data_IF_485041346610
#
_entry.id   IF_485041346610
#
_cell.length_a   1.000
_cell.length_b   1.000
_cell.length_c   1.000
_cell.angle_alpha   90.00
_cell.angle_beta   90.00
_cell.angle_gamma   90.00
#
_symmetry.space_group_name_H-M   'P 1'
#
loop_
_entity.id
_entity.type
_entity.pdbx_description
1 polymer ?
#
# COMPACT_ATOMS: atom_id res chain seq x y z
N UNK A 1 42.71 13.12 -23.99
CA UNK A 1 42.54 12.19 -22.32
C UNK A 1 41.38 12.15 -21.90
N UNK A 2 40.55 11.61 -22.16
CA UNK A 2 39.33 11.65 -21.77
C UNK A 2 39.12 10.84 -20.30
N UNK A 3 38.68 11.34 -19.04
CA UNK A 3 39.01 11.12 -17.95
C UNK A 3 37.19 10.28 -17.61
N UNK A 4 37.22 9.59 -17.72
CA UNK A 4 35.82 8.37 -17.37
C UNK A 4 35.75 8.76 -15.64
N UNK A 5 34.98 9.42 -15.44
CA UNK A 5 34.48 9.90 -14.02
C UNK A 5 34.30 7.67 -13.45
N UNK A 6 34.45 7.16 -12.64
CA UNK A 6 33.69 5.96 -11.77
C UNK A 6 32.68 7.00 -11.46
N UNK A 7 31.84 6.12 -11.53
CA UNK A 7 30.05 6.28 -10.30
C UNK A 7 30.01 5.40 -9.66
N UNK A 8 30.51 6.08 -8.54
CA UNK A 8 30.79 5.86 -7.23
C UNK A 8 29.56 4.64 -6.88
N UNK A 9 29.18 3.69 -6.76
CA UNK A 9 28.37 3.07 -6.60
C UNK A 9 27.64 3.11 -4.76
N UNK A 10 26.66 4.16 -4.97
CA UNK A 10 25.87 4.43 -3.89
C UNK A 10 26.49 3.03 -2.81
N UNK A 11 26.17 2.63 -1.86
CA UNK A 11 26.04 1.90 -1.25
C UNK A 11 24.38 1.73 -0.44
N UNK A 12 24.51 1.33 -0.89
CA UNK A 12 22.38 0.84 -0.17
C UNK A 12 22.05 1.27 1.11
N UNK A 13 20.81 2.55 0.95
CA UNK A 13 20.80 2.71 2.04
C UNK A 13 20.46 1.82 3.12
N UNK A 14 20.71 1.65 4.74
CA UNK A 14 20.48 0.36 5.27
C UNK A 14 18.62 0.49 5.71
N UNK A 15 18.39 2.14 5.58
CA UNK A 15 16.68 2.11 6.14
C UNK A 15 16.02 1.28 4.83
N UNK A 16 16.57 1.46 3.80
CA UNK A 16 15.91 1.12 2.47
C UNK A 16 15.67 -0.60 2.30
N UNK A 17 17.05 -0.78 2.41
CA UNK A 17 17.10 -2.00 2.77
C UNK A 17 16.15 -2.41 3.47
N UNK A 18 15.80 -2.68 5.34
CA UNK A 18 15.07 -3.08 6.06
C UNK A 18 13.64 -3.35 5.11
N UNK A 19 13.44 -1.68 4.80
CA UNK A 19 11.84 -1.19 4.29
C UNK A 19 11.61 -2.61 3.04
N UNK A 20 12.85 -2.76 2.49
CA UNK A 20 12.49 -3.62 1.01
C UNK A 20 12.19 -5.30 1.81
N UNK A 21 12.99 -5.26 2.97
CA UNK A 21 13.01 -6.95 3.81
C UNK A 21 11.16 -6.54 4.19
N UNK A 22 11.30 -5.90 4.99
CA UNK A 22 9.66 -5.93 5.71
C UNK A 22 8.38 -6.28 4.37
N UNK A 23 8.81 -5.41 3.29
CA UNK A 23 8.03 -5.69 2.00
C UNK A 23 7.85 -7.10 1.66
N UNK A 24 8.72 -7.67 1.43
CA UNK A 24 8.93 -8.84 0.88
C UNK A 24 8.41 -10.15 1.73
N UNK A 25 7.78 -9.64 3.15
CA UNK A 25 7.42 -10.74 3.91
C UNK A 25 5.73 -10.33 3.77
N UNK A 26 4.99 -9.19 3.28
CA UNK A 26 3.86 -8.78 3.26
C UNK A 26 3.62 -9.75 1.30
N UNK A 27 4.57 -9.69 0.92
CA UNK A 27 4.23 -9.60 -0.71
C UNK A 27 3.33 -10.31 -0.88
N UNK A 28 2.98 -11.80 -0.42
CA UNK A 28 2.52 -12.56 -1.44
C UNK A 28 0.84 -12.61 -0.59
N UNK A 29 0.59 -11.75 0.39
CA UNK A 29 -0.34 -11.41 1.02
C UNK A 29 -0.86 -9.97 -0.25
N UNK A 30 -0.42 -8.82 -0.19
CA UNK A 30 -0.76 -7.68 -1.24
C UNK A 30 -0.63 -8.23 -3.13
N UNK A 31 0.10 -9.35 -3.01
CA UNK A 31 -0.13 -10.06 -4.71
C UNK A 31 -1.72 -10.40 -4.73
N UNK A 32 -1.69 -11.33 -3.69
CA UNK A 32 -3.02 -12.34 -3.49
C UNK A 32 -4.49 -11.16 -3.64
N UNK A 33 -4.04 -9.85 -2.91
CA UNK A 33 -5.57 -9.03 -2.74
C UNK A 33 -5.49 -8.11 -4.25
N UNK A 34 -4.36 -7.81 -4.99
CA UNK A 34 -4.18 -7.19 -5.99
C UNK A 34 -4.50 -7.92 -6.69
N UNK A 35 -3.71 -9.25 -7.53
CA UNK A 35 -4.78 -10.48 -8.04
C UNK A 35 -6.92 -10.65 -8.11
N UNK A 36 -6.95 -10.36 -6.83
CA UNK A 36 -8.44 -10.91 -6.16
C UNK A 36 -9.27 -9.16 -6.57
N UNK A 37 -9.00 -8.10 -6.59
CA UNK A 37 -9.54 -7.19 -6.98
C UNK A 37 -9.45 -6.77 -8.21
N UNK A 38 -8.42 -7.40 -8.80
CA UNK A 38 -8.35 -7.71 -10.62
C UNK A 38 -9.20 -8.64 -11.08
N UNK A 39 -9.98 -9.75 -10.32
CA UNK A 39 -10.51 -10.98 -10.88
C UNK A 39 -12.06 -10.06 -10.86
N UNK A 40 -12.47 -9.41 -10.05
CA UNK A 40 -13.23 -9.07 -9.44
C UNK A 40 -13.62 -7.35 -9.87
N UNK A 41 -13.58 -7.00 -10.90
CA UNK A 41 -13.86 -5.46 -10.83
C UNK A 41 -14.95 -4.75 -10.79
N UNK A 42 -15.43 -3.79 -9.62
CA UNK A 42 -15.90 -2.78 -9.28
C UNK A 42 -15.63 -1.58 -9.39
N UNK A 43 -16.66 -0.62 -10.14
CA UNK A 43 -16.77 1.00 -10.40
C UNK A 43 -16.58 1.65 -9.19
N UNK A 44 -16.36 2.54 -9.91
CA UNK A 44 -15.77 3.57 -8.66
C UNK A 44 -16.95 4.53 -8.17
N UNK A 45 -17.22 4.17 -6.18
CA UNK A 45 -18.25 4.35 -5.44
C UNK A 45 -19.27 3.07 -5.41
N UNK A 46 -18.74 2.25 -5.51
CA UNK A 46 -19.88 0.94 -5.40
C UNK A 46 -18.46 -0.24 -5.29
N UNK A 47 -17.23 0.41 -4.90
CA UNK A 47 -15.74 -1.33 -4.47
C UNK A 47 -16.01 -1.03 -3.15
N UNK A 48 -16.85 -1.97 -2.72
CA UNK A 48 -17.17 -2.95 -1.45
C UNK A 48 -16.17 -3.59 -0.91
N UNK A 49 -16.43 -4.77 -2.46
CA UNK A 49 -15.45 -5.93 -1.75
C UNK A 49 -14.10 -5.73 -2.00
N UNK A 50 -13.49 -4.55 -2.99
CA UNK A 50 -12.11 -3.87 -2.87
C UNK A 50 -11.52 -3.28 -1.68
N UNK A 51 -12.89 -2.48 -1.68
CA UNK A 51 -12.15 -1.74 0.12
C UNK A 51 -12.04 -2.44 1.32
N UNK A 52 -13.02 -3.58 1.35
CA UNK A 52 -13.16 -4.56 2.42
C UNK A 52 -11.80 -5.48 2.77
N UNK A 53 -11.43 -6.00 1.24
CA UNK A 53 -9.99 -6.65 1.01
C UNK A 53 -9.08 -5.85 1.77
N UNK A 54 -8.98 -4.30 1.56
CA UNK A 54 -7.59 -3.95 1.65
C UNK A 54 -8.00 -3.19 3.20
N UNK A 55 -9.51 -2.98 3.75
CA UNK A 55 -8.87 -2.91 5.17
C UNK A 55 -8.92 -4.08 5.86
N UNK A 56 -9.24 -4.63 5.58
CA UNK A 56 -9.48 -6.23 6.10
C UNK A 56 -7.96 -6.34 6.64
N UNK A 57 -6.95 -6.40 5.67
CA UNK A 57 -5.74 -6.66 5.38
C UNK A 57 -5.25 -5.55 6.50
N UNK A 58 -5.41 -4.13 6.25
CA UNK A 58 -4.77 -3.13 7.39
C UNK A 58 -5.14 -3.25 8.93
N UNK A 59 -6.39 -3.92 9.47
CA UNK A 59 -6.78 -4.03 10.73
C UNK A 59 -6.26 -5.18 11.12
N UNK A 60 -6.13 -6.39 10.30
CA UNK A 60 -5.31 -7.55 11.13
C UNK A 60 -3.32 -7.21 10.97
N UNK A 61 -3.06 -6.01 10.40
CA UNK A 61 -2.06 -5.50 11.00
C UNK A 61 -1.68 -4.57 11.91
N UNK A 62 -3.12 -4.08 12.61
CA UNK A 62 -3.21 -3.81 13.70
C UNK A 62 -3.29 -2.05 13.31
N UNK A 63 -3.69 -1.97 12.37
CA UNK A 63 -4.44 -0.04 11.81
C UNK A 63 -5.38 0.37 12.61
N UNK A 64 -5.77 1.27 12.88
CA UNK A 64 -7.01 1.68 13.38
C UNK A 64 -7.90 2.26 12.09
N UNK A 65 -8.63 1.71 11.67
CA UNK A 65 -10.05 1.54 10.64
C UNK A 65 -10.97 2.73 10.62
N UNK A 66 -11.18 3.74 9.82
CA UNK A 66 -12.53 4.82 9.74
C UNK A 66 -13.02 4.47 8.38
N UNK A 67 -14.30 3.55 8.34
CA UNK A 67 -15.46 3.33 7.12
C UNK A 67 -16.18 4.68 7.09
N UNK A 68 -16.22 4.76 5.33
CA UNK A 68 -17.60 5.76 4.84
C UNK A 68 -17.22 6.84 5.19
N UNK A 69 -15.84 7.40 4.95
CA UNK A 69 -15.34 8.69 5.52
C UNK A 69 -15.85 9.70 4.18
N UNK A 70 -16.09 11.21 4.46
CA UNK A 70 -16.57 12.03 3.62
C UNK A 70 -17.65 11.57 2.78
N UNK A 71 -18.89 10.74 4.02
CA UNK A 71 -19.99 10.29 2.91
C UNK A 71 -19.94 9.44 1.80
N UNK A 72 -18.53 8.94 1.61
CA UNK A 72 -18.17 7.51 0.73
C UNK A 72 -18.49 6.14 1.20
N UNK A 73 -19.45 5.51 0.93
CA UNK A 73 -19.30 4.00 1.48
C UNK A 73 -18.15 3.31 1.57
N UNK A 74 -17.71 3.78 -0.04
CA UNK A 74 -16.50 2.57 -0.36
C UNK A 74 -14.85 3.03 0.30
N UNK A 75 -15.06 4.54 0.77
CA UNK A 75 -14.10 4.90 1.34
C UNK A 75 -13.77 4.56 2.64
N UNK A 76 -11.95 4.80 3.06
CA UNK A 76 -11.86 4.14 4.15
C UNK A 76 -10.28 5.31 4.45
N UNK A 77 -10.12 4.98 5.82
CA UNK A 77 -8.99 5.70 6.18
C UNK A 77 -8.82 4.34 7.68
N UNK A 78 -6.89 4.18 7.07
CA UNK A 78 -6.17 3.62 7.98
C UNK A 78 -5.34 4.23 8.86
N UNK A 79 -4.99 3.89 10.18
CA UNK A 79 -3.70 4.57 10.70
C UNK A 79 -3.00 3.90 11.58
N UNK A 80 -1.47 4.45 11.98
CA UNK A 80 -0.88 3.37 12.69
C UNK A 80 0.22 4.50 12.67
N UNK A 81 0.46 3.85 14.07
CA UNK A 81 1.64 4.94 14.83
C UNK A 81 1.43 6.50 15.29
N UNK A 82 2.26 7.16 15.97
CA UNK A 82 2.15 8.40 16.61
C UNK A 82 4.03 9.40 16.34
N UNK A 83 2.89 10.53 16.37
CA UNK A 83 4.32 11.36 16.54
C UNK A 83 3.73 12.59 15.79
N UNK A 84 4.48 13.82 15.07
CA UNK A 84 4.25 14.88 14.89
C UNK A 84 4.20 14.95 13.06
N UNK A 85 5.13 13.89 12.84
CA UNK A 85 5.01 13.84 11.07
C UNK A 85 3.99 12.60 10.44
N UNK A 86 3.19 13.10 9.66
CA UNK A 86 2.14 11.83 9.21
C UNK A 86 2.43 11.82 7.80
N UNK A 87 2.76 10.81 7.51
CA UNK A 87 2.87 10.45 6.36
C UNK A 87 1.44 9.28 5.68
N UNK A 88 0.93 9.71 4.59
CA UNK A 88 0.06 9.45 3.88
C UNK A 88 0.10 8.90 2.48
N UNK A 89 -0.75 7.49 2.34
CA UNK A 89 -0.60 7.09 1.24
C UNK A 89 -1.72 6.86 0.45
N UNK A 90 -2.00 7.53 -0.92
CA UNK A 90 -3.54 6.62 -1.18
C UNK A 90 -3.56 5.68 -2.14
N UNK A 91 -4.37 5.09 -1.55
CA UNK A 91 -4.81 3.78 -2.45
C UNK A 91 -6.38 3.55 -3.35
N UNK A 92 -5.45 3.45 -4.22
CA UNK A 92 -6.72 3.39 -5.81
C UNK A 92 -7.48 2.16 -5.89
N UNK A 93 -8.19 1.42 -6.24
CA UNK A 93 -9.03 0.05 -5.89
C UNK A 93 -10.13 0.30 -6.77
N UNK A 94 -10.85 1.02 -7.55
CA UNK A 94 -12.02 1.51 -8.76
C UNK A 94 -11.83 0.85 -10.32
N UNK A 95 -12.24 0.28 -10.98
CA UNK A 95 -12.44 -0.24 -11.88
C UNK A 95 -12.96 0.53 -12.93
N UNK A 96 -12.36 0.28 -14.32
CA UNK A 96 -13.14 1.46 -15.41
C UNK A 96 -14.45 0.38 -15.74
N UNK A 97 -15.70 1.19 -16.20
CA UNK A 97 -17.05 0.66 -16.69
C UNK A 97 -16.44 -0.09 -18.23
N UNK A 98 -16.96 -1.19 -18.38
CA UNK A 98 -16.89 -1.47 -19.98
C UNK A 98 -15.15 -2.86 -19.74
N UNK A 99 -14.22 -2.06 -18.90
CA UNK A 99 -12.46 -2.45 -19.02
C UNK A 99 -11.98 -2.85 -18.00
N UNK A 100 -13.09 -3.02 -16.55
CA UNK A 100 -12.11 -3.60 -15.77
C UNK A 100 -11.26 -2.35 -15.57
N UNK A 101 -9.68 -3.24 -14.56
CA UNK A 101 -8.48 -2.64 -14.14
C UNK A 101 -7.35 -2.35 -15.53
N UNK A 102 -8.15 -1.78 -16.40
CA UNK A 102 -7.14 -1.53 -17.44
C UNK A 102 -6.26 0.03 -16.85
N UNK A 103 -6.87 0.60 -16.32
CA UNK A 103 -5.56 2.02 -15.35
C UNK A 103 -4.35 1.09 -14.40
N UNK A 104 -4.98 -0.31 -13.66
CA UNK A 104 -4.04 -0.70 -13.23
C UNK A 104 -3.97 -0.42 -11.75
N UNK A 105 -5.30 0.20 -10.88
CA UNK A 105 -5.41 0.14 -9.72
C UNK A 105 -5.71 -0.69 -8.82
N UNK A 106 -5.80 -2.05 -9.23
CA UNK A 106 -5.41 -3.12 -8.20
C UNK A 106 -3.97 -3.17 -8.01
N UNK A 107 -3.10 -2.60 -9.14
CA UNK A 107 -1.71 -2.39 -8.84
C UNK A 107 -1.59 -1.78 -7.41
N UNK A 108 -1.91 -0.22 -7.77
CA UNK A 108 -1.66 0.98 -6.74
C UNK A 108 -2.00 0.55 -5.48
N UNK A 109 -3.43 -0.50 -5.69
CA UNK A 109 -4.19 -1.19 -4.40
C UNK A 109 -2.67 -1.78 -3.51
N UNK A 110 -2.19 -2.77 -3.87
CA UNK A 110 -1.32 -3.94 -3.86
C UNK A 110 0.34 -3.21 -3.46
N UNK A 111 0.78 -2.09 -3.89
CA UNK A 111 2.13 -1.19 -4.02
C UNK A 111 1.73 -0.50 -2.63
N UNK A 112 0.58 0.55 -2.24
CA UNK A 112 -0.07 1.31 -1.32
C UNK A 112 0.34 0.54 0.14
N UNK A 113 -0.66 -0.81 0.17
CA UNK A 113 -0.98 -1.73 1.23
C UNK A 113 0.02 -2.68 1.65
N UNK A 114 1.57 -2.62 0.65
CA UNK A 114 2.90 -3.64 1.01
C UNK A 114 3.65 -2.19 1.90
N UNK A 115 3.80 -0.71 0.97
CA UNK A 115 4.68 -0.01 1.39
C UNK A 115 4.15 0.35 2.81
N UNK A 116 2.41 0.93 3.24
CA UNK A 116 2.01 0.79 4.50
C UNK A 116 2.53 -0.21 5.25
N UNK A 117 2.37 -1.50 5.24
CA UNK A 117 2.96 -2.91 5.82
C UNK A 117 4.11 -2.57 6.24
N UNK A 118 5.17 -2.05 5.48
CA UNK A 118 6.46 -2.58 5.58
C UNK A 118 6.92 -1.43 6.58
N UNK A 119 6.29 -0.04 6.11
CA UNK A 119 6.27 1.21 7.03
C UNK A 119 6.02 1.16 8.60
N UNK A 120 4.75 0.26 9.20
CA UNK A 120 4.27 -0.12 9.96
C UNK A 120 5.56 -0.85 11.03
N UNK A 121 5.86 -2.03 9.95
CA UNK A 121 6.92 -2.42 10.90
C UNK A 121 8.33 -1.82 11.67
N UNK A 122 8.39 -0.57 10.70
CA UNK A 122 9.63 -0.45 11.35
C UNK A 122 9.00 1.00 12.56
N UNK A 123 8.38 1.53 12.60
CA UNK A 123 7.35 2.40 13.43
C UNK A 123 7.76 1.66 14.83
N UNK A 124 6.96 0.48 14.41
CA UNK A 124 6.84 -0.42 15.79
C UNK A 124 8.59 -1.08 16.53
N UNK A 125 9.19 -0.91 15.56
CA UNK A 125 11.35 -1.65 15.76
C UNK A 125 11.50 -0.18 16.68
N UNK A 126 11.32 0.94 16.31
CA UNK A 126 11.90 2.65 16.57
C UNK A 126 11.68 2.78 18.15
N UNK A 127 10.40 2.14 18.94
CA UNK A 127 9.57 2.13 19.70
C UNK A 127 10.04 1.50 21.22
N UNK A 128 11.27 0.90 20.89
CA UNK A 128 11.54 -0.48 21.83
C UNK A 128 13.02 0.81 22.13
#
# INVERSE_FOLDING_TARGET
>A
MTTTAAATAAHPDPAKAQIAGAYRAHEPEVLAIARAIHADPEIAFTEHRAQERCADLLERAGFTLERGIADLPTAFRATIGEGSLVASLCVEYDALPELGHGCGHNLIAGASLGAALALAEQDRKSTV
#
